data_IF_685525903490
#
_entry.id   IF_685525903490
#
_cell.length_a   1.000
_cell.length_b   1.000
_cell.length_c   1.000
_cell.angle_alpha   90.00
_cell.angle_beta   90.00
_cell.angle_gamma   90.00
#
_symmetry.space_group_name_H-M   'P 1'
#
loop_
_entity.id
_entity.type
_entity.pdbx_description
1 polymer ?
#
# COMPACT_ATOMS: atom_id res chain seq x y z
N UNK A 1 18.77 -11.48 -25.94
CA UNK A 1 17.36 -11.14 -25.61
C UNK A 1 17.61 -9.98 -24.89
N UNK A 2 17.32 -8.66 -24.87
CA UNK A 2 17.64 -7.61 -23.58
C UNK A 2 16.34 -7.93 -22.80
N UNK A 3 16.21 -8.22 -21.49
CA UNK A 3 15.50 -8.34 -20.78
C UNK A 3 14.46 -6.96 -20.03
N UNK A 4 13.87 -6.64 -21.52
CA UNK A 4 13.57 -5.23 -20.89
C UNK A 4 12.68 -5.95 -19.42
N UNK A 5 12.60 -4.51 -18.68
CA UNK A 5 11.89 -4.55 -17.32
C UNK A 5 10.70 -3.62 -17.25
N UNK A 6 9.33 -4.06 -16.74
CA UNK A 6 8.47 -2.90 -16.89
C UNK A 6 7.59 -3.22 -15.03
N UNK A 7 7.72 -1.60 -14.38
CA UNK A 7 7.81 -2.24 -12.87
C UNK A 7 6.39 -1.43 -13.11
N UNK A 8 5.48 -2.18 -11.86
CA UNK A 8 3.88 -2.12 -12.23
C UNK A 8 3.78 -1.93 -10.46
N UNK A 9 3.27 -0.58 -9.39
CA UNK A 9 3.30 -0.34 -8.86
C UNK A 9 1.96 -0.06 -7.83
N UNK A 10 1.50 -1.11 -7.12
CA UNK A 10 0.34 -0.53 -6.24
C UNK A 10 0.79 0.12 -5.25
N UNK A 11 0.66 1.71 -5.27
CA UNK A 11 1.23 2.93 -4.53
C UNK A 11 0.31 3.02 -3.27
N UNK A 12 -1.15 2.58 -3.37
CA UNK A 12 -1.68 2.26 -1.91
C UNK A 12 -0.94 0.87 -0.88
N UNK A 13 -0.94 -0.48 -1.58
CA UNK A 13 -0.22 -1.20 -0.88
C UNK A 13 1.34 -1.51 -1.10
N UNK A 14 2.05 -0.47 -1.44
CA UNK A 14 2.89 0.08 -1.16
C UNK A 14 3.56 1.00 0.27
N UNK A 15 2.24 2.09 -0.05
CA UNK A 15 2.88 3.74 0.98
C UNK A 15 2.32 2.93 2.63
N UNK A 16 1.19 1.85 2.52
CA UNK A 16 0.76 0.70 4.07
C UNK A 16 1.76 -0.06 4.48
N UNK A 17 2.24 -0.24 3.61
CA UNK A 17 3.39 -1.48 3.42
C UNK A 17 4.56 -1.00 4.26
N UNK A 18 5.10 -0.05 3.72
CA UNK A 18 6.00 1.04 3.96
C UNK A 18 6.54 1.61 5.58
N UNK A 19 4.97 2.17 5.54
CA UNK A 19 4.66 2.83 7.07
C UNK A 19 4.75 1.30 7.88
N UNK A 20 3.90 0.13 7.62
CA UNK A 20 3.48 -0.24 9.24
C UNK A 20 5.28 -1.05 9.27
N UNK A 21 5.69 -1.60 8.34
CA UNK A 21 6.84 -2.36 8.45
C UNK A 21 8.40 -1.59 8.41
N UNK A 22 8.42 -0.27 8.04
CA UNK A 22 9.71 0.20 8.07
C UNK A 22 9.63 1.69 8.76
N UNK A 23 8.50 2.20 9.11
CA UNK A 23 8.00 3.82 9.68
C UNK A 23 8.37 4.86 8.93
N UNK A 24 8.68 4.50 7.50
CA UNK A 24 9.08 5.56 6.56
C UNK A 24 8.16 5.67 5.32
N UNK A 25 8.08 6.35 4.63
CA UNK A 25 7.24 6.65 3.16
C UNK A 25 8.55 7.34 2.55
N UNK A 26 9.60 8.12 2.51
CA UNK A 26 10.43 8.63 1.42
C UNK A 26 11.12 7.87 1.24
N UNK A 27 10.89 6.97 0.30
CA UNK A 27 11.54 5.99 -0.83
C UNK A 27 12.00 7.12 -2.10
N UNK A 28 13.23 6.54 -1.94
CA UNK A 28 14.11 7.23 -3.57
C UNK A 28 13.90 6.04 -4.70
N UNK A 29 13.24 6.59 -5.21
CA UNK A 29 12.06 5.67 -6.73
C UNK A 29 13.50 5.54 -8.00
N UNK A 30 14.18 6.13 -7.44
CA UNK A 30 14.98 5.73 -8.62
C UNK A 30 16.22 4.72 -8.33
N UNK A 31 16.59 4.93 -6.66
CA UNK A 31 17.55 3.97 -6.17
C UNK A 31 16.69 2.15 -6.30
N UNK A 32 15.55 2.64 -5.86
CA UNK A 32 14.36 1.92 -5.99
C UNK A 32 14.44 0.68 -7.17
N UNK A 33 13.90 1.35 -8.27
CA UNK A 33 13.63 0.43 -9.37
C UNK A 33 14.61 0.00 -9.65
N UNK A 34 15.79 0.51 -9.83
CA UNK A 34 17.22 0.37 -10.25
C UNK A 34 17.57 -1.02 -9.72
N UNK A 35 17.07 -1.42 -8.26
CA UNK A 35 17.49 -2.15 -7.45
C UNK A 35 16.60 -3.67 -7.76
N UNK A 36 15.62 -3.06 -7.78
CA UNK A 36 14.53 -4.07 -8.63
C UNK A 36 15.26 -4.97 -9.94
N UNK A 37 15.80 -4.02 -10.71
CA UNK A 37 16.15 -4.38 -12.11
C UNK A 37 17.00 -4.87 -11.98
N UNK A 38 17.74 -5.42 -11.10
CA UNK A 38 19.18 -6.12 -10.86
C UNK A 38 20.03 -5.96 -12.00
N UNK A 39 20.54 -4.80 -12.58
CA UNK A 39 21.24 -4.35 -13.67
C UNK A 39 20.21 -4.89 -15.19
N UNK A 40 19.25 -5.18 -15.42
CA UNK A 40 18.61 -5.19 -16.45
C UNK A 40 18.00 -3.92 -17.35
N UNK A 41 17.44 -4.08 -17.91
CA UNK A 41 17.17 -2.27 -18.49
C UNK A 41 15.86 -2.60 -18.34
N UNK A 42 15.83 -1.18 -17.92
CA UNK A 42 14.65 -0.83 -17.22
C UNK A 42 13.89 -0.15 -18.46
N UNK A 43 12.46 -0.56 -18.81
CA UNK A 43 11.54 -0.07 -20.04
C UNK A 43 10.93 1.34 -19.17
N UNK A 44 10.19 0.95 -18.29
CA UNK A 44 8.95 1.88 -17.27
C UNK A 44 8.87 1.44 -15.70
N UNK A 45 8.40 2.42 -15.39
CA UNK A 45 8.35 2.25 -14.03
C UNK A 45 6.61 3.04 -14.53
N UNK A 46 5.27 2.02 -13.70
CA UNK A 46 4.43 2.65 -13.68
C UNK A 46 3.27 2.50 -11.96
N UNK A 47 3.47 3.49 -11.56
CA UNK A 47 2.96 4.19 -10.54
C UNK A 47 1.39 4.32 -10.54
N UNK A 48 0.45 3.67 -9.76
CA UNK A 48 -1.27 3.54 -9.62
C UNK A 48 -1.46 3.87 -8.05
N UNK A 49 -2.25 5.02 -7.87
CA UNK A 49 -2.69 5.56 -6.87
C UNK A 49 -4.09 5.85 -7.26
N UNK A 50 -4.78 5.94 -5.68
CA UNK A 50 -6.38 6.64 -6.33
C UNK A 50 -5.30 8.59 -5.58
N UNK A 51 -6.44 9.35 -6.36
CA UNK A 51 -6.18 10.78 -5.95
C UNK A 51 -6.86 10.95 -4.62
N UNK A 52 -6.35 11.74 -3.31
CA UNK A 52 -7.56 11.99 -2.09
C UNK A 52 -7.98 13.01 -2.41
N UNK A 53 -9.55 12.95 -1.57
CA UNK A 53 -10.25 14.26 -1.54
C UNK A 53 -9.63 15.56 -1.32
N UNK A 54 -9.13 16.48 -1.32
CA UNK A 54 -9.21 17.56 -0.61
C UNK A 54 -9.88 17.97 0.58
N UNK A 55 -11.60 17.97 0.10
CA UNK A 55 -12.55 18.07 1.57
C UNK A 55 -12.62 17.50 2.39
N UNK A 56 -12.17 15.75 2.17
CA UNK A 56 -11.98 14.71 3.66
C UNK A 56 -10.96 15.32 4.06
N UNK A 57 -9.49 15.16 3.29
CA UNK A 57 -8.28 15.34 3.82
C UNK A 57 -7.31 15.91 3.41
N UNK A 58 -7.58 17.29 3.75
CA UNK A 58 -7.09 18.47 2.83
C UNK A 58 -5.38 18.39 3.33
N UNK A 59 -4.92 17.84 4.22
CA UNK A 59 -3.65 18.18 4.76
C UNK A 59 -3.05 16.54 3.89
N UNK A 60 -3.77 15.27 4.04
CA UNK A 60 -3.71 14.50 3.22
C UNK A 60 -2.91 14.31 1.88
N UNK A 61 -4.02 15.25 0.72
CA UNK A 61 -4.01 15.51 -0.33
C UNK A 61 -2.99 16.28 -0.99
N UNK A 62 -1.89 17.46 -0.24
CA UNK A 62 -1.13 18.26 0.27
C UNK A 62 0.29 17.40 0.09
N UNK A 63 0.48 16.39 0.99
CA UNK A 63 1.21 15.82 1.11
C UNK A 63 1.53 14.38 -0.24
N UNK A 64 0.25 14.28 -0.66
CA UNK A 64 0.19 13.40 -1.45
C UNK A 64 0.61 14.13 -3.30
N UNK A 65 -0.20 15.83 -3.41
CA UNK A 65 0.52 16.24 -4.10
C UNK A 65 2.31 16.68 -4.05
N UNK A 66 2.54 16.60 -3.71
CA UNK A 66 4.04 16.79 -2.96
C UNK A 66 5.04 15.66 -3.61
N UNK A 67 4.06 14.46 -2.69
CA UNK A 67 4.55 13.51 -3.17
C UNK A 67 4.81 12.92 -4.45
N UNK A 68 3.87 13.19 -5.22
CA UNK A 68 3.11 13.06 -6.74
C UNK A 68 4.19 13.89 -7.87
N UNK A 69 4.34 14.83 -7.58
CA UNK A 69 5.41 16.32 -7.87
C UNK A 69 6.94 15.46 -8.07
N UNK A 70 7.49 14.66 -7.01
CA UNK A 70 8.61 14.24 -7.13
C UNK A 70 8.80 12.85 -7.82
N UNK A 71 7.37 12.11 -7.89
CA UNK A 71 7.32 10.93 -8.64
C UNK A 71 7.58 11.33 -10.46
N UNK A 72 6.64 12.55 -10.88
CA UNK A 72 6.32 12.61 -12.06
C UNK A 72 8.15 13.69 -12.42
N UNK A 73 8.96 13.62 -11.40
CA UNK A 73 10.17 14.24 -12.11
C UNK A 73 11.03 13.17 -12.10
N UNK A 74 10.86 11.93 -11.90
CA UNK A 74 11.37 10.82 -11.90
C UNK A 74 11.87 10.07 -13.09
N UNK A 75 12.85 10.03 -13.52
CA UNK A 75 13.14 9.41 -15.25
C UNK A 75 12.53 7.91 -15.31
N UNK A 76 11.72 7.65 -16.41
CA UNK A 76 11.35 6.36 -16.59
C UNK A 76 10.15 5.93 -15.75
N UNK A 77 9.28 7.08 -15.18
CA UNK A 77 8.27 6.77 -14.06
C UNK A 77 7.57 7.55 -14.56
N UNK A 78 5.85 6.90 -14.53
CA UNK A 78 4.83 7.61 -15.23
C UNK A 78 3.54 6.91 -13.98
N UNK A 79 2.82 8.56 -13.65
CA UNK A 79 2.06 8.02 -12.70
C UNK A 79 0.75 8.37 -13.04
N UNK A 80 0.26 6.89 -12.89
CA UNK A 80 -1.29 6.69 -13.04
C UNK A 80 -2.53 6.69 -12.27
N UNK A 81 -3.59 8.05 -12.28
CA UNK A 81 -4.35 8.08 -11.11
C UNK A 81 -5.43 7.88 -11.56
N UNK A 82 -6.15 6.72 -10.56
CA UNK A 82 -7.67 6.70 -10.43
C UNK A 82 -8.32 7.40 -9.60
N UNK A 83 -9.65 8.10 -9.93
CA UNK A 83 -10.87 8.89 -9.25
C UNK A 83 -11.36 8.16 -7.91
N UNK A 84 -11.85 8.75 -7.38
CA UNK A 84 -12.79 8.80 -6.02
C UNK A 84 -14.53 8.79 -6.48
N UNK A 85 -15.39 7.99 -6.34
CA UNK A 85 -16.26 7.77 -6.18
C UNK A 85 -17.23 7.85 -5.00
N UNK A 86 -18.39 8.68 -5.10
CA UNK A 86 -19.29 8.48 -3.77
C UNK A 86 -19.80 7.30 -4.28
N UNK A 87 -20.13 6.38 -3.31
CA UNK A 87 -21.11 5.56 -3.52
C UNK A 87 -21.76 5.42 -2.20
N UNK A 88 -23.05 4.86 -2.38
CA UNK A 88 -23.81 5.42 -0.84
C UNK A 88 -23.69 6.57 0.25
N UNK A 89 -22.90 7.27 -0.26
CA UNK A 89 -22.26 8.80 0.15
C UNK A 89 -20.85 8.57 1.20
N UNK A 90 -20.40 7.15 0.94
CA UNK A 90 -18.96 6.61 0.77
C UNK A 90 -17.64 6.72 0.35
N UNK A 91 -16.75 7.39 0.43
CA UNK A 91 -15.90 7.34 -0.79
C UNK A 91 -15.20 5.99 -1.49
N UNK A 92 -15.21 5.50 -2.66
CA UNK A 92 -15.18 4.75 -2.94
C UNK A 92 -13.90 4.32 -3.66
N UNK A 93 -12.61 3.88 -3.66
CA UNK A 93 -11.63 3.83 -4.49
C UNK A 93 -12.39 2.78 -5.92
N UNK A 94 -12.21 2.99 -6.68
CA UNK A 94 -12.42 2.81 -8.07
C UNK A 94 -11.94 2.54 -9.18
N UNK A 95 -11.34 1.14 -9.93
CA UNK A 95 -10.57 1.13 -11.02
C UNK A 95 -8.95 1.12 -10.81
N UNK A 96 -8.15 1.19 -10.08
CA UNK A 96 -6.83 1.45 -9.85
C UNK A 96 -6.76 -0.21 -10.11
N UNK A 97 -7.22 -1.31 -9.21
CA UNK A 97 -6.58 -2.46 -9.93
C UNK A 97 -7.08 -2.67 -11.15
N UNK A 98 -8.12 -2.86 -11.75
CA UNK A 98 -8.37 -2.65 -13.10
C UNK A 98 -7.36 -1.90 -13.90
N UNK A 99 -6.99 -1.01 -13.60
CA UNK A 99 -6.02 0.07 -15.07
C UNK A 99 -4.81 -0.66 -14.33
N UNK A 100 -4.46 -1.22 -13.45
CA UNK A 100 -3.12 -1.06 -13.29
C UNK A 100 -3.12 -3.23 -14.59
N UNK A 101 -3.97 -3.88 -13.83
CA UNK A 101 -4.44 -5.52 -14.07
C UNK A 101 -4.14 -4.96 -16.09
N UNK A 102 -5.14 -4.18 -16.59
CA UNK A 102 -5.26 -3.87 -18.20
C UNK A 102 -4.25 -2.97 -18.78
N UNK A 103 -3.08 -2.28 -18.14
CA UNK A 103 -2.38 -1.98 -18.49
C UNK A 103 -1.17 -2.64 -18.67
N UNK A 104 -0.80 -3.90 -17.43
CA UNK A 104 0.15 -4.68 -18.07
C UNK A 104 -0.03 -6.33 -18.67
N UNK A 105 -1.37 -6.23 -19.33
CA UNK A 105 -1.55 -7.17 -20.10
C UNK A 105 -1.42 -6.63 -21.74
N UNK A 106 -2.13 -5.13 -21.28
CA UNK A 106 -2.21 -4.34 -22.90
C UNK A 106 -0.44 -4.43 -23.05
N UNK A 107 0.22 -3.79 -21.93
CA UNK A 107 2.04 -3.97 -22.63
C UNK A 107 2.46 -4.77 -23.35
N UNK A 108 1.82 -6.52 -22.57
CA UNK A 108 2.64 -7.45 -22.34
C UNK A 108 2.38 -7.89 -24.18
N UNK A 109 0.70 -8.02 -24.13
CA UNK A 109 0.30 -7.99 -25.94
C UNK A 109 1.09 -6.97 -26.72
N UNK A 110 1.25 -5.85 -25.91
CA UNK A 110 2.43 -5.05 -27.22
C UNK A 110 3.58 -5.59 -27.58
N UNK A 111 4.13 -6.48 -26.86
CA UNK A 111 5.90 -6.91 -26.40
C UNK A 111 6.26 -5.51 -25.72
N UNK A 112 5.81 -4.59 -25.21
CA UNK A 112 6.68 -3.58 -24.66
C UNK A 112 7.72 -3.96 -23.82
N UNK A 113 7.62 -4.70 -22.69
CA UNK A 113 8.25 -5.58 -21.92
C UNK A 113 8.58 -7.22 -22.37
N UNK A 114 9.85 -7.86 -21.32
CA UNK A 114 9.88 -9.14 -21.47
C UNK A 114 9.87 -9.15 -20.02
N UNK A 115 9.98 -8.48 -19.00
CA UNK A 115 9.66 -8.85 -17.28
C UNK A 115 9.12 -7.65 -17.00
N UNK A 116 7.96 -8.54 -16.62
CA UNK A 116 6.90 -7.69 -14.97
C UNK A 116 7.03 -8.22 -13.82
N UNK A 117 7.81 -6.67 -12.93
CA UNK A 117 7.88 -6.49 -11.61
C UNK A 117 6.70 -6.46 -11.04
N UNK A 118 5.53 -6.98 -10.23
CA UNK A 118 4.60 -6.06 -9.96
C UNK A 118 4.99 -5.93 -8.12
N UNK A 119 4.57 -4.74 -8.21
CA UNK A 119 5.18 -4.32 -6.32
C UNK A 119 3.89 -4.18 -5.67
N UNK A 120 2.99 -5.24 -5.23
CA UNK A 120 1.74 -5.82 -4.40
C UNK A 120 2.03 -6.66 -3.96
N UNK A 121 1.20 -7.19 -2.79
CA UNK A 121 1.14 -8.78 -2.07
C UNK A 121 -0.46 -8.53 -2.73
N UNK A 122 -1.12 -8.26 -2.88
CA UNK A 122 -2.96 -8.66 -3.16
C UNK A 122 -2.91 -9.28 -3.99
N UNK A 123 -3.35 -10.32 -3.93
CA UNK A 123 -3.99 -11.71 -4.40
C UNK A 123 -5.23 -11.27 -5.78
N UNK A 124 -5.86 -10.77 -5.45
CA UNK A 124 -6.50 -10.24 -7.18
C UNK A 124 -5.36 -10.05 -8.22
N UNK A 125 -4.35 -9.83 -8.17
CA UNK A 125 -3.69 -9.62 -9.13
C UNK A 125 -2.96 -10.51 -10.04
N UNK A 126 -3.27 -12.28 -9.16
CA UNK A 126 -2.35 -13.21 -9.03
C UNK A 126 -2.93 -13.92 -11.37
N UNK A 127 -4.38 -13.44 -11.58
CA UNK A 127 -5.04 -13.98 -12.47
C UNK A 127 -4.49 -13.08 -13.83
N UNK A 128 -3.86 -11.64 -13.81
CA UNK A 128 -3.68 -11.12 -14.82
C UNK A 128 -1.88 -11.21 -14.92
N UNK A 129 -1.46 -11.80 -13.60
CA UNK A 129 0.33 -12.00 -13.87
C UNK A 129 0.11 -13.63 -15.10
N UNK A 130 -1.01 -14.76 -13.93
CA UNK A 130 -0.93 -16.30 -15.12
C UNK A 130 -1.28 -15.37 -16.39
N UNK A 131 -1.78 -14.28 -16.81
CA UNK A 131 -2.56 -14.15 -18.07
C UNK A 131 -1.22 -13.34 -18.96
N UNK A 132 0.29 -12.44 -18.33
CA UNK A 132 1.03 -12.27 -19.06
C UNK A 132 1.90 -13.80 -18.96
N UNK A 133 1.87 -14.45 -17.92
CA UNK A 133 2.99 -15.80 -18.24
C UNK A 133 2.94 -16.48 -19.67
N UNK A 134 1.33 -16.72 -20.11
CA UNK A 134 0.66 -17.31 -21.14
C UNK A 134 0.86 -16.37 -22.37
N UNK A 135 1.57 -15.10 -21.94
CA UNK A 135 1.70 -14.37 -23.34
C UNK A 135 3.28 -14.59 -23.46
N UNK A 136 4.01 -15.08 -22.38
CA UNK A 136 6.06 -15.58 -23.09
C UNK A 136 6.10 -14.56 -22.22
N UNK A 137 5.57 -13.96 -21.75
CA UNK A 137 6.71 -12.75 -20.27
C UNK A 137 6.66 -13.14 -18.65
N UNK A 138 8.01 -13.27 -18.26
CA UNK A 138 8.52 -13.49 -16.70
C UNK A 138 7.91 -12.26 -15.99
N UNK A 139 7.22 -12.92 -15.19
CA UNK A 139 6.56 -12.26 -14.14
C UNK A 139 6.99 -12.38 -12.61
N UNK A 140 7.40 -10.97 -12.11
CA UNK A 140 8.37 -10.98 -10.54
C UNK A 140 7.13 -10.52 -9.62
N UNK A 141 6.97 -11.07 -8.53
CA UNK A 141 6.51 -10.35 -7.07
C UNK A 141 7.84 -9.54 -6.32
N UNK A 142 6.77 -8.04 -6.00
CA UNK A 142 8.19 -7.61 -4.73
C UNK A 142 7.07 -7.41 -3.62
N UNK A 143 7.37 -8.13 -2.77
CA UNK A 143 6.12 -8.19 -1.45
C UNK A 143 6.89 -7.90 -0.22
N UNK A 144 6.06 -7.61 1.05
CA UNK A 144 6.44 -7.49 2.24
C UNK A 144 5.77 -8.35 2.75
N UNK A 145 6.32 -9.58 3.63
CA UNK A 145 5.77 -10.75 4.35
C UNK A 145 4.07 -10.69 5.23
N UNK A 146 4.74 -9.25 5.43
CA UNK A 146 2.92 -9.24 6.40
C UNK A 146 1.89 -8.97 5.71
N UNK A 147 1.58 -8.99 3.86
CA UNK A 147 0.66 -8.90 3.14
C UNK A 147 0.39 -9.22 1.90
N UNK A 148 1.46 -10.44 2.17
CA UNK A 148 1.70 -11.07 0.35
C UNK A 148 0.51 -12.47 0.78
N UNK A 149 -0.49 -12.58 -0.34
CA UNK A 149 -0.93 -13.37 -0.73
C UNK A 149 -0.23 -15.08 -1.38
N UNK A 150 -0.96 -15.77 -0.77
CA UNK A 150 -0.54 -17.25 -1.71
C UNK A 150 -0.21 -17.45 -3.01
N UNK A 151 -1.19 -17.21 -3.45
CA UNK A 151 -1.74 -16.77 -4.93
C UNK A 151 -1.05 -16.22 -5.56
N UNK A 152 -0.35 -14.87 -4.99
CA UNK A 152 0.67 -13.93 -5.66
C UNK A 152 2.34 -15.37 -5.69
N UNK A 153 2.59 -15.81 -4.62
CA UNK A 153 3.74 -16.75 -4.70
C UNK A 153 3.44 -18.00 -5.27
N UNK A 154 2.46 -18.53 -5.32
CA UNK A 154 2.43 -19.74 -6.64
C UNK A 154 2.54 -19.10 -8.24
N UNK A 155 2.14 -17.67 -8.26
CA UNK A 155 2.14 -17.39 -10.07
C UNK A 155 3.25 -17.15 -10.23
N UNK A 156 4.30 -16.35 -9.41
CA UNK A 156 5.58 -15.67 -9.38
C UNK A 156 7.26 -16.38 -10.20
N UNK A 157 7.06 -16.23 -10.99
CA UNK A 157 8.92 -16.81 -11.60
C UNK A 157 9.68 -16.18 -10.50
N UNK A 158 10.26 -15.36 -10.10
CA UNK A 158 11.02 -15.12 -9.06
C UNK A 158 10.04 -13.81 -7.73
N UNK A 159 10.78 -13.93 -6.76
CA UNK A 159 10.22 -13.19 -5.76
C UNK A 159 11.34 -12.34 -5.03
N UNK A 160 10.92 -10.85 -5.00
CA UNK A 160 11.74 -9.78 -4.10
C UNK A 160 11.25 -9.55 -2.90
N UNK A 161 11.49 -10.24 -1.89
CA UNK A 161 11.06 -9.91 -0.54
C UNK A 161 11.73 -8.55 0.05
N UNK A 162 10.61 -7.69 0.41
CA UNK A 162 10.78 -6.23 0.56
C UNK A 162 10.78 -6.17 2.20
N UNK A 163 12.12 -6.01 2.91
CA UNK A 163 12.69 -6.11 4.16
C UNK A 163 13.12 -4.92 4.17
N UNK A 164 13.51 -4.68 5.49
CA UNK A 164 14.45 -3.48 5.90
C UNK A 164 15.75 -3.48 5.29
N UNK A 165 16.11 -4.60 5.11
CA UNK A 165 17.48 -4.51 4.79
C UNK A 165 17.35 -4.52 3.13
N UNK A 166 16.22 -4.74 2.54
CA UNK A 166 16.39 -4.38 1.06
C UNK A 166 16.06 -3.13 0.89
N UNK A 167 15.56 -2.31 1.81
CA UNK A 167 15.03 -0.85 1.71
C UNK A 167 16.79 0.23 2.05
N UNK A 168 18.20 -0.48 2.70
CA UNK A 168 18.78 0.11 3.49
C UNK A 168 20.05 0.90 1.91
N UNK A 169 20.00 2.21 2.51
CA UNK A 169 20.30 3.24 1.42
C UNK A 169 19.38 3.60 0.07
N UNK A 170 17.92 3.16 0.73
CA UNK A 170 17.41 3.73 -0.81
C UNK A 170 16.11 4.80 -0.07
N UNK A 171 16.31 5.08 0.83
CA UNK A 171 15.66 6.42 1.54
C UNK A 171 16.24 7.74 0.82
N UNK A 172 15.32 9.23 0.80
CA UNK A 172 15.94 10.32 0.26
C UNK A 172 16.35 10.79 1.53
N UNK A 173 17.82 11.40 1.23
CA UNK A 173 18.42 12.54 2.28
C UNK A 173 18.04 13.37 2.30
N UNK A 174 18.03 13.63 3.71
CA UNK A 174 17.18 14.87 4.61
C UNK A 174 15.98 15.28 5.05
N UNK A 175 14.79 13.83 4.70
CA UNK A 175 13.46 14.06 5.47
C UNK A 175 14.29 13.44 6.87
N UNK A 176 13.86 14.42 7.84
CA UNK A 176 13.95 13.98 9.09
C UNK A 176 12.82 13.30 9.58
N UNK A 177 12.60 11.97 10.67
CA UNK A 177 11.77 11.47 10.84
C UNK A 177 10.85 12.11 11.27
N UNK A 178 9.34 12.47 11.02
CA UNK A 178 8.32 12.80 12.00
C UNK A 178 8.38 12.30 13.17
N UNK A 179 8.89 12.45 14.55
CA UNK A 179 8.24 11.71 15.84
C UNK A 179 7.07 11.17 15.70
N UNK A 180 6.35 9.95 15.59
CA UNK A 180 4.99 9.66 16.40
C UNK A 180 4.59 10.67 17.14
N UNK A 181 3.91 11.38 16.65
CA UNK A 181 2.54 11.81 17.37
C UNK A 181 1.89 10.48 18.12
N UNK A 182 2.39 10.74 19.61
CA UNK A 182 2.33 9.58 20.79
C UNK A 182 0.39 9.68 20.17
N UNK A 183 -0.46 8.57 20.28
CA UNK A 183 -1.95 8.48 20.20
C UNK A 183 -1.99 9.04 21.80
N UNK A 184 -2.16 9.75 22.36
CA UNK A 184 -2.79 10.63 23.80
C UNK A 184 -4.15 9.45 24.09
N UNK A 185 -4.22 8.32 24.22
CA UNK A 185 -5.60 7.65 24.27
C UNK A 185 -6.53 8.31 25.17
N UNK A 186 -7.82 8.30 24.94
CA UNK A 186 -9.15 9.04 26.03
C UNK A 186 -8.77 8.95 27.43
N UNK A 187 -8.47 10.19 27.88
CA UNK A 187 -8.70 10.68 29.24
C UNK A 187 -9.58 10.18 29.86
N UNK A 188 -9.10 8.70 30.58
CA UNK A 188 -10.33 8.92 31.90
C UNK A 188 -11.27 9.40 32.54
N UNK A 189 -12.82 9.93 32.14
CA UNK A 189 -13.12 10.65 32.94
C UNK A 189 -12.79 10.61 34.43
N UNK A 190 -12.04 11.58 35.54
CA UNK A 190 -11.97 11.61 36.78
C UNK A 190 -13.12 10.43 37.65
N UNK A 191 -13.07 9.61 38.59
CA UNK A 191 -13.51 9.20 39.45
C UNK A 191 -14.57 10.26 40.54
N UNK A 192 -15.28 10.45 41.06
CA UNK A 192 -15.44 11.45 41.97
C UNK A 192 -14.88 10.28 43.31
N UNK A 193 -14.73 11.25 44.40
CA UNK A 193 -13.97 10.93 45.79
C UNK A 193 -15.12 10.10 46.28
N UNK A 194 -15.13 9.04 46.88
CA UNK A 194 -15.96 8.53 47.97
C UNK A 194 -16.33 9.28 48.90
N UNK A 195 -17.65 9.10 49.46
CA UNK A 195 -18.24 9.35 50.58
C UNK A 195 -18.85 7.90 51.62
N UNK A 196 -18.63 8.60 52.14
CA UNK A 196 -18.24 7.20 53.87
C UNK A 196 -20.09 6.56 53.98
N UNK A 197 -20.04 5.50 54.66
CA UNK A 197 -20.95 4.23 54.37
C UNK A 197 -21.79 4.83 55.78
N UNK A 198 -23.27 4.08 55.35
CA UNK A 198 -24.40 3.97 56.79
C UNK A 198 -24.97 2.44 56.25
N UNK A 199 -25.47 2.07 57.42
CA UNK A 199 -25.21 0.79 57.79
C UNK A 199 -26.55 0.18 57.79
N UNK A 200 -26.71 -0.68 58.05
CA UNK A 200 -28.13 -1.86 57.25
C UNK A 200 -29.50 -1.61 57.66
N UNK A 201 -30.71 -2.42 56.92
CA UNK A 201 -31.92 -2.60 57.61
C UNK A 201 -32.54 -3.47 56.65
N UNK A 202 -32.50 -4.70 57.59
CA UNK A 202 -33.14 -5.88 57.41
C UNK A 202 -34.51 -6.61 56.97
N UNK A 203 -35.15 -7.31 56.19
CA UNK A 203 -35.90 -8.42 56.10
C UNK A 203 -37.13 -8.24 55.30
N UNK A 204 -37.78 -9.06 53.92
CA UNK A 204 -38.66 -9.45 54.13
C UNK A 204 -39.16 -10.31 53.42
N UNK A 205 -39.06 -11.61 52.89
CA UNK A 205 -39.89 -12.45 53.11
C UNK A 205 -41.00 -12.91 52.06
N UNK A 206 -40.98 -13.23 51.08
CA UNK A 206 -41.79 -14.48 50.19
C UNK A 206 -43.13 -14.22 49.97
N UNK A 207 -44.06 -14.67 49.48
CA UNK A 207 -44.27 -15.87 48.66
C UNK A 207 -45.14 -15.68 47.27
N UNK A 208 -44.90 -16.37 46.13
CA UNK A 208 -45.77 -17.29 45.44
C UNK A 208 -47.08 -17.05 44.73
N UNK A 209 -47.47 -17.18 43.56
CA UNK A 209 -48.76 -17.74 42.58
C UNK A 209 -49.12 -16.71 42.21
N UNK A 210 -49.18 -17.27 40.15
CA UNK A 210 -49.60 -18.24 39.81
C UNK A 210 -49.18 -17.73 38.60
#
# INVERSE_FOLDING_TARGET
>A
MENRVAIFIDGSNLYHALRDNCSRVDLNFTDFTSKLCAGRPLFRTYYYNVLQDPNQRPEGFREQQEFLDVLKKTPYLEVRLGGMKLSQGVPVEKGIDIMLATDLLHFAWNNLYDVAILVSGDGDFAYALQAAKNMGKHVEVAYFESNISKSMLDVADNRHLLNQEFFKGLWRAGLKRRPRRGRKGPRRPDRPADSPAGAPAANSVSPAET
#
